data_IF_885096224278
#
_entry.id   IF_885096224278
#
_cell.length_a   1.000
_cell.length_b   1.000
_cell.length_c   1.000
_cell.angle_alpha   90.00
_cell.angle_beta   90.00
_cell.angle_gamma   90.00
#
_symmetry.space_group_name_H-M   'P 1'
#
loop_
_entity.id
_entity.type
_entity.pdbx_description
1 polymer ?
#
# COMPACT_ATOMS: atom_id res chain seq x y z
N UNK A 1 0.87 -11.04 10.29
CA UNK A 1 -0.32 -10.66 9.16
C UNK A 1 1.14 -10.50 7.95
N UNK A 2 0.58 -11.46 7.33
CA UNK A 2 1.24 -11.82 5.85
C UNK A 2 0.38 -10.47 4.79
N UNK A 3 1.23 -9.36 4.80
CA UNK A 3 0.82 -8.46 3.04
C UNK A 3 0.96 -9.19 2.00
N UNK A 4 0.26 -9.47 0.93
CA UNK A 4 0.86 -10.15 -0.48
C UNK A 4 0.69 -9.11 -1.50
N UNK A 5 1.62 -8.95 -2.67
CA UNK A 5 1.81 -7.85 -3.10
C UNK A 5 1.76 -8.27 -4.81
N UNK A 6 0.63 -7.82 -5.47
CA UNK A 6 1.00 -8.33 -7.30
C UNK A 6 0.90 -7.13 -7.77
N UNK A 7 1.46 -7.13 -9.38
CA UNK A 7 2.04 -6.00 -9.55
C UNK A 7 1.96 -6.44 -10.98
N UNK A 8 1.97 -5.96 -12.32
CA UNK A 8 1.42 -6.33 -14.06
C UNK A 8 2.20 -5.26 -14.51
N UNK A 9 3.30 -4.50 -13.86
CA UNK A 9 3.64 -3.37 -13.94
C UNK A 9 2.85 -1.89 -14.98
N UNK A 10 1.63 -2.42 -15.11
CA UNK A 10 0.47 -1.41 -15.23
C UNK A 10 -0.19 -0.61 -13.65
N UNK A 11 -0.36 -1.60 -13.24
CA UNK A 11 -1.23 -1.65 -11.84
C UNK A 11 -0.90 -2.72 -10.71
N UNK A 12 -1.28 -2.68 -9.58
CA UNK A 12 -1.24 -3.45 -8.65
C UNK A 12 -1.96 -3.48 -7.17
N UNK A 13 -1.51 -4.37 -6.16
CA UNK A 13 -2.17 -3.89 -5.27
C UNK A 13 -1.21 -5.18 -3.96
N UNK A 14 -1.24 -3.95 -3.09
CA UNK A 14 -1.17 -4.69 -1.88
C UNK A 14 -1.51 -5.53 -0.43
N UNK A 15 -1.97 -6.85 -0.61
CA UNK A 15 -3.36 -6.92 0.00
C UNK A 15 -3.45 -7.80 1.22
N UNK A 16 -4.31 -8.61 1.89
CA UNK A 16 -4.50 -9.32 2.84
C UNK A 16 -5.43 -10.72 2.39
N UNK A 17 -5.05 -11.93 2.71
CA UNK A 17 -6.08 -12.26 2.58
C UNK A 17 -6.20 -13.61 4.01
N UNK A 18 -7.57 -14.31 4.13
CA UNK A 18 -7.50 -15.33 5.14
C UNK A 18 -8.82 -15.58 4.47
N UNK A 19 -8.66 -16.92 4.80
CA UNK A 19 -9.45 -18.44 4.31
C UNK A 19 -9.56 -18.07 2.66
N UNK A 20 -8.45 -17.60 1.94
CA UNK A 20 -8.93 -17.73 0.33
C UNK A 20 -9.47 -16.35 -0.20
N UNK A 21 -10.13 -15.66 0.83
CA UNK A 21 -10.47 -13.93 0.51
C UNK A 21 -9.84 -13.33 0.43
N UNK A 22 -9.23 -12.17 -0.17
CA UNK A 22 -8.68 -11.29 0.34
C UNK A 22 -10.00 -10.02 1.34
N UNK A 23 -9.80 -9.65 2.23
CA UNK A 23 -10.06 -9.15 3.69
C UNK A 23 -9.60 -7.62 3.59
N UNK A 24 -8.52 -7.24 3.00
CA UNK A 24 -7.75 -6.27 2.87
C UNK A 24 -7.62 -5.67 1.53
N UNK A 25 -7.25 -4.62 0.99
CA UNK A 25 -6.22 -4.30 0.12
C UNK A 25 -6.15 -2.71 0.03
N UNK A 26 -5.00 -2.49 -0.88
CA UNK A 26 -4.81 -1.22 -1.50
C UNK A 26 -3.74 -1.28 -3.00
N UNK A 27 -5.35 -1.03 -3.45
CA UNK A 27 -4.78 -0.50 -5.32
C UNK A 27 -3.48 0.36 -5.46
N UNK A 28 -2.57 0.31 -6.07
CA UNK A 28 -1.75 1.40 -7.14
C UNK A 28 -1.89 1.09 -8.63
N UNK A 29 -1.25 2.18 -9.15
CA UNK A 29 -1.05 2.40 -10.60
C UNK A 29 0.02 2.91 -10.74
N UNK A 30 1.01 2.51 -12.03
CA UNK A 30 1.91 3.18 -12.34
C UNK A 30 2.14 4.11 -12.96
N UNK A 31 2.81 5.37 -12.56
CA UNK A 31 3.51 6.65 -13.36
C UNK A 31 4.21 6.18 -14.34
N UNK A 32 5.04 6.09 -15.03
CA UNK A 32 5.97 5.87 -15.87
C UNK A 32 5.97 4.61 -15.16
N UNK A 33 7.64 4.66 -15.45
CA UNK A 33 8.49 3.58 -15.03
C UNK A 33 9.18 3.13 -13.02
N UNK A 34 9.00 4.69 -12.43
CA UNK A 34 9.49 5.16 -11.56
C UNK A 34 9.00 5.63 -10.17
N UNK A 35 7.56 5.64 -10.64
CA UNK A 35 6.26 5.95 -9.84
C UNK A 35 5.22 5.57 -9.86
N UNK A 36 5.09 5.13 -8.33
CA UNK A 36 3.31 4.59 -8.40
C UNK A 36 2.39 5.37 -7.70
N UNK A 37 1.22 5.16 -8.13
CA UNK A 37 0.05 6.14 -7.31
C UNK A 37 -0.66 5.18 -6.77
N UNK A 38 -0.99 5.42 -5.34
CA UNK A 38 -1.82 4.61 -4.48
C UNK A 38 -3.13 5.32 -4.45
N UNK A 39 -4.08 4.67 -5.24
CA UNK A 39 -5.59 5.00 -5.41
C UNK A 39 -6.58 4.85 -4.84
N UNK A 40 -6.12 3.69 -3.63
CA UNK A 40 -7.70 3.15 -3.17
C UNK A 40 -7.09 2.17 -2.14
N UNK A 41 -7.82 2.25 -1.02
CA UNK A 41 -7.44 1.21 0.28
C UNK A 41 -8.95 0.72 0.81
N UNK A 42 -9.00 -1.07 0.93
CA UNK A 42 -10.03 -1.12 1.81
C UNK A 42 -9.60 -1.92 2.54
N UNK A 43 -10.50 -2.32 3.89
CA UNK A 43 -10.03 -3.02 5.21
C UNK A 43 -11.10 -3.49 5.94
N UNK A 44 -11.41 -4.93 6.04
CA UNK A 44 -13.00 -5.51 5.77
C UNK A 44 -12.92 -5.50 7.29
N UNK A 45 -14.07 -5.12 7.65
CA UNK A 45 -14.51 -4.88 9.57
C UNK A 45 -13.72 -5.73 10.49
N UNK A 46 -13.67 -6.95 9.75
CA UNK A 46 -13.16 -7.96 10.61
C UNK A 46 -11.68 -7.69 10.93
N UNK A 47 -10.81 -7.04 10.20
CA UNK A 47 -9.28 -6.79 10.51
C UNK A 47 -9.33 -5.19 11.05
N UNK A 48 -10.48 -4.44 11.21
CA UNK A 48 -10.39 -3.37 11.64
C UNK A 48 -9.66 -3.17 13.10
N UNK A 49 -9.01 -1.88 13.10
CA UNK A 49 -7.97 -1.85 14.60
C UNK A 49 -6.89 -3.18 15.25
N UNK A 50 -6.48 -3.65 13.62
CA UNK A 50 -5.22 -4.45 13.69
C UNK A 50 -4.37 -4.43 13.26
N UNK A 51 -4.07 -2.81 12.80
CA UNK A 51 -3.16 -2.31 11.97
C UNK A 51 -2.80 -2.55 10.34
N UNK A 52 -3.69 -3.43 9.83
CA UNK A 52 -3.70 -3.30 8.87
C UNK A 52 -3.25 -2.78 7.28
N UNK A 53 -3.96 -1.63 7.41
CA UNK A 53 -3.36 -0.66 6.49
C UNK A 53 -2.66 -0.19 6.92
N UNK A 54 -2.24 0.24 8.06
CA UNK A 54 -0.53 0.45 8.29
C UNK A 54 0.56 -0.82 7.50
N UNK A 55 -0.15 -1.75 8.00
CA UNK A 55 0.80 -2.62 7.84
C UNK A 55 1.38 -2.33 6.10
N UNK A 56 -0.02 -2.57 5.56
CA UNK A 56 -0.23 -2.71 3.49
C UNK A 56 0.83 -1.41 3.24
N UNK A 57 0.46 -0.08 4.02
CA UNK A 57 1.27 1.21 3.41
C UNK A 57 2.72 1.05 3.97
N UNK A 58 3.40 0.03 5.01
CA UNK A 58 4.60 -0.11 5.36
C UNK A 58 5.19 -1.23 4.12
N UNK A 59 4.27 -1.77 3.44
CA UNK A 59 5.43 -2.78 2.50
C UNK A 59 5.29 -2.09 1.18
N UNK A 60 4.00 -1.05 1.29
CA UNK A 60 4.51 -0.53 -0.12
C UNK A 60 6.22 0.64 -0.05
N UNK A 61 5.87 0.81 1.28
CA UNK A 61 7.53 1.64 1.03
C UNK A 61 9.08 1.08 1.12
N UNK A 62 8.59 -0.66 1.37
CA UNK A 62 9.27 -0.90 1.55
C UNK A 62 10.08 -1.42 -0.33
N UNK A 63 8.53 -1.63 -0.84
CA UNK A 63 9.29 -1.69 -2.31
C UNK A 63 9.43 -0.84 -2.87
N UNK A 64 8.71 0.35 -2.68
CA UNK A 64 9.41 1.97 -3.45
C UNK A 64 11.15 1.80 -2.69
N UNK A 65 11.28 1.47 -1.93
CA UNK A 65 12.93 1.72 -1.50
C UNK A 65 13.63 0.41 -2.46
N UNK A 66 13.08 -0.76 -2.38
CA UNK A 66 13.78 -1.59 -3.02
C UNK A 66 14.17 -1.12 -4.42
N UNK A 67 12.84 -0.82 -5.01
CA UNK A 67 12.97 -0.81 -6.07
C UNK A 67 13.43 0.60 -6.92
N UNK A 68 13.61 1.90 -5.81
CA UNK A 68 14.28 3.00 -6.35
C UNK A 68 13.09 4.10 -6.57
N UNK A 69 12.09 3.49 -6.49
CA UNK A 69 10.69 4.41 -6.91
C UNK A 69 10.07 5.18 -6.00
N UNK A 70 9.36 6.25 -6.15
CA UNK A 70 8.45 7.20 -5.33
C UNK A 70 7.24 6.70 -5.58
N UNK A 71 6.33 7.33 -3.86
CA UNK A 71 5.02 7.33 -4.19
C UNK A 71 4.53 8.25 -4.06
N UNK A 72 2.96 8.57 -5.04
CA UNK A 72 2.23 9.25 -4.61
C UNK A 72 1.09 9.07 -4.11
N UNK A 73 0.67 9.60 -2.74
CA UNK A 73 -0.66 8.60 -1.99
C UNK A 73 -1.78 9.90 -2.02
N UNK A 74 -2.86 9.47 -3.30
CA UNK A 74 -3.86 9.68 -3.34
C UNK A 74 -4.96 9.71 -2.61
N UNK A 75 -5.04 8.57 -2.10
CA UNK A 75 -5.77 7.86 -1.12
C UNK A 75 -5.69 8.61 -0.14
N UNK A 76 -6.64 9.04 0.56
CA UNK A 76 -6.85 9.73 2.07
C UNK A 76 -6.24 9.01 2.95
N UNK A 77 -6.62 7.77 3.23
CA UNK A 77 -5.94 6.78 4.10
C UNK A 77 -4.51 6.96 4.12
N UNK A 78 -3.70 5.98 2.81
CA UNK A 78 -2.63 6.22 3.08
C UNK A 78 -2.03 7.70 2.74
N UNK A 79 -2.32 8.60 2.42
CA UNK A 79 -2.11 10.09 2.74
C UNK A 79 -1.68 10.46 4.51
N UNK A 80 -2.64 10.11 5.22
CA UNK A 80 -2.48 10.16 6.77
C UNK A 80 -1.42 9.06 7.49
N UNK A 81 -1.27 8.22 6.73
CA UNK A 81 0.10 7.02 7.32
C UNK A 81 1.29 7.41 7.12
N UNK A 82 1.54 8.43 5.80
CA UNK A 82 2.56 9.16 5.76
C UNK A 82 2.66 10.03 6.51
N UNK A 83 1.88 11.16 7.00
CA UNK A 83 1.40 11.84 7.88
C UNK A 83 2.01 11.74 8.98
N UNK A 84 0.96 10.44 9.83
CA UNK A 84 1.87 10.44 10.56
C UNK A 84 2.98 9.21 11.16
N UNK A 85 3.86 9.18 10.00
CA UNK A 85 4.96 8.31 10.34
C UNK A 85 5.89 9.20 9.11
N UNK A 86 6.68 10.09 9.38
CA UNK A 86 7.42 11.08 8.62
C UNK A 86 8.51 10.03 8.50
N UNK A 87 9.15 9.06 9.15
CA UNK A 87 9.97 8.00 8.63
C UNK A 87 9.76 7.42 7.06
N UNK A 88 8.53 7.26 6.91
CA UNK A 88 8.07 6.67 5.46
C UNK A 88 8.57 7.85 4.48
N UNK A 89 8.43 9.09 4.41
CA UNK A 89 8.46 10.25 3.73
C UNK A 89 9.48 9.90 2.65
N UNK A 90 10.37 9.37 2.76
CA UNK A 90 12.05 8.79 2.04
C UNK A 90 11.48 8.58 0.05
N UNK A 91 10.38 7.61 0.57
CA UNK A 91 9.84 7.57 -0.81
C UNK A 91 8.64 8.54 -1.87
N UNK A 92 8.28 9.30 -0.67
CA UNK A 92 7.09 10.23 -1.37
C UNK A 92 8.20 11.45 -2.55
#
# INVERSE_FOLDING_TARGET
>A
MNVLHENDHSKGAFYVEQDGQRKAEMTYTWAGTDRIIIDHTEVDDELRGQGVGYEMVFASVQFAREQQISIVPLCPFAKSVFNKYPEFKDVL
#
